data_IF_148802289023
#
_entry.id   IF_148802289023
#
_cell.length_a   1.000
_cell.length_b   1.000
_cell.length_c   1.000
_cell.angle_alpha   90.00
_cell.angle_beta   90.00
_cell.angle_gamma   90.00
#
_symmetry.space_group_name_H-M   'P 1'
#
loop_
_entity.id
_entity.type
_entity.pdbx_description
1 polymer ?
#
# COMPACT_ATOMS: atom_id res chain seq x y z
N UNK A 1 13.32 -11.71 7.82
CA UNK A 1 12.06 -11.94 7.98
C UNK A 1 11.48 -13.30 8.49
N UNK A 2 10.88 -13.46 9.91
CA UNK A 2 10.56 -14.54 10.07
C UNK A 2 8.95 -15.16 9.49
N UNK A 3 8.78 -16.29 9.84
CA UNK A 3 6.95 -16.67 8.77
C UNK A 3 5.86 -16.32 8.83
N UNK A 4 5.71 -15.46 9.97
CA UNK A 4 5.11 -14.50 10.51
C UNK A 4 4.81 -13.49 9.65
N UNK A 5 5.75 -12.87 9.58
CA UNK A 5 5.88 -11.41 8.50
C UNK A 5 6.32 -12.14 7.23
N UNK A 6 6.31 -13.19 7.26
CA UNK A 6 6.15 -13.50 5.67
C UNK A 6 4.94 -13.65 4.90
N UNK A 7 3.77 -14.09 5.81
CA UNK A 7 2.45 -14.68 5.71
C UNK A 7 2.01 -13.05 5.38
N UNK A 8 2.50 -12.45 6.58
CA UNK A 8 1.66 -10.68 6.72
C UNK A 8 1.91 -10.29 4.82
N UNK A 9 3.19 -9.73 5.25
CA UNK A 9 3.52 -9.74 3.45
C UNK A 9 3.18 -9.85 2.56
N UNK A 10 2.67 -11.08 2.37
CA UNK A 10 2.52 -11.92 1.30
C UNK A 10 0.90 -11.42 1.11
N UNK A 11 0.24 -11.44 2.62
CA UNK A 11 -1.37 -11.24 2.40
C UNK A 11 -1.36 -9.76 2.21
N UNK A 12 -0.93 -8.51 2.30
CA UNK A 12 -0.72 -7.62 1.99
C UNK A 12 -0.56 -7.19 0.31
N UNK A 13 0.08 -8.29 -0.20
CA UNK A 13 0.88 -7.51 -1.58
C UNK A 13 -0.22 -8.39 -2.49
N UNK A 14 -1.26 -9.69 -1.75
CA UNK A 14 -1.89 -10.30 -2.84
C UNK A 14 -3.35 -8.76 -2.68
N UNK A 15 -3.67 -8.44 -1.19
CA UNK A 15 -4.38 -7.49 -0.87
C UNK A 15 -4.12 -6.48 -1.90
N UNK A 16 -3.07 -5.28 -2.06
CA UNK A 16 -2.82 -4.49 -2.64
C UNK A 16 -2.88 -4.65 -4.22
N UNK A 17 -2.69 -5.92 -4.94
CA UNK A 17 -2.09 -6.50 -6.09
C UNK A 17 -4.57 -6.37 -6.26
N UNK A 18 -4.90 -6.83 -5.67
CA UNK A 18 -6.70 -7.37 -5.97
C UNK A 18 -6.84 -5.76 -5.50
N UNK A 19 -6.78 -4.87 -4.97
CA UNK A 19 -7.25 -3.86 -4.88
C UNK A 19 -7.00 -2.86 -6.22
N UNK A 20 -5.54 -3.09 -6.55
CA UNK A 20 -5.49 -2.18 -7.36
C UNK A 20 -6.00 -2.53 -8.94
N UNK A 21 -6.18 -3.92 -9.20
CA UNK A 21 -7.22 -4.57 -10.39
C UNK A 21 -8.53 -4.77 -10.34
N UNK A 22 -8.85 -4.42 -9.23
CA UNK A 22 -10.48 -3.87 -8.66
C UNK A 22 -10.69 -2.78 -9.43
N UNK A 23 -9.69 -1.88 -8.68
CA UNK A 23 -9.77 -0.27 -8.90
C UNK A 23 -9.64 0.24 -10.38
N UNK A 24 -8.70 -0.46 -11.09
CA UNK A 24 -8.54 -0.27 -12.49
C UNK A 24 -10.07 -0.94 -13.50
N UNK A 25 -11.00 -2.03 -12.99
CA UNK A 25 -11.71 -2.39 -13.28
C UNK A 25 -13.51 -1.49 -13.20
N UNK A 26 -13.11 -0.74 -11.92
CA UNK A 26 -14.29 -0.09 -11.71
C UNK A 26 -14.11 1.37 -12.11
N UNK A 27 -12.90 1.81 -11.58
CA UNK A 27 -12.57 3.48 -12.30
C UNK A 27 -11.87 3.04 -13.41
N UNK A 28 -12.43 2.98 -14.25
CA UNK A 28 -11.67 2.40 -15.67
C UNK A 28 -11.65 4.20 -16.06
N UNK A 29 -10.97 4.15 -16.71
CA UNK A 29 -9.99 5.64 -17.37
C UNK A 29 -9.61 6.45 -16.28
N UNK A 30 -9.66 6.40 -15.15
CA UNK A 30 -9.24 7.17 -14.22
C UNK A 30 -7.97 6.36 -13.54
N UNK A 31 -7.75 4.93 -13.56
CA UNK A 31 -6.86 4.07 -13.23
C UNK A 31 -6.83 2.84 -14.57
N UNK A 32 -5.59 3.06 -14.90
CA UNK A 32 -5.06 1.76 -16.76
C UNK A 32 -3.88 1.55 -15.94
N UNK A 33 -4.12 0.12 -16.26
CA UNK A 33 -2.91 -0.86 -15.95
C UNK A 33 -2.28 -1.48 -17.33
N UNK A 34 -1.15 -1.39 -17.15
CA UNK A 34 -0.56 -1.74 -18.62
C UNK A 34 0.11 -0.99 -19.32
N UNK A 35 1.01 -0.98 -20.13
CA UNK A 35 1.78 -0.13 -20.92
C UNK A 35 2.15 -1.20 -22.28
N UNK A 36 2.93 -0.22 -22.83
CA UNK A 36 3.62 -1.38 -24.05
C UNK A 36 4.60 -2.54 -24.08
N UNK A 37 4.56 -2.35 -22.61
CA UNK A 37 5.81 -2.86 -21.95
C UNK A 37 5.48 -3.89 -21.13
N UNK A 38 4.53 -3.51 -20.58
CA UNK A 38 4.06 -4.40 -19.19
C UNK A 38 2.68 -4.99 -19.30
N UNK A 39 2.23 -6.04 -19.11
CA UNK A 39 0.94 -6.46 -19.53
C UNK A 39 0.38 -5.68 -17.96
N UNK A 40 -1.38 -5.52 -18.35
CA UNK A 40 -2.20 -5.39 -17.28
C UNK A 40 -2.33 -5.82 -15.70
N UNK A 41 -1.79 -7.10 -15.79
CA UNK A 41 -1.97 -7.98 -14.73
C UNK A 41 -0.29 -7.80 -13.85
N UNK A 42 0.67 -7.85 -14.61
CA UNK A 42 1.74 -7.25 -14.24
C UNK A 42 2.02 -6.27 -13.69
N UNK A 43 1.58 -4.79 -14.37
CA UNK A 43 1.71 -3.70 -13.60
C UNK A 43 0.99 -4.08 -12.24
N UNK A 44 -0.50 -4.55 -11.95
CA UNK A 44 -1.09 -4.32 -10.81
C UNK A 44 -0.02 -5.53 -9.65
N UNK A 45 0.68 -6.48 -10.46
CA UNK A 45 1.46 -7.21 -9.29
C UNK A 45 2.87 -6.33 -9.07
N UNK A 46 3.59 -5.37 -9.55
CA UNK A 46 4.87 -4.51 -9.51
C UNK A 46 3.95 -3.41 -8.63
N UNK A 47 2.74 -2.85 -9.00
CA UNK A 47 2.46 -2.10 -7.99
C UNK A 47 1.83 -2.00 -6.65
N UNK A 48 1.34 -3.20 -6.60
CA UNK A 48 0.93 -3.70 -5.40
C UNK A 48 2.01 -4.26 -4.31
N UNK A 49 3.17 -5.05 -5.14
CA UNK A 49 4.61 -4.90 -4.20
C UNK A 49 5.20 -3.96 -4.27
N UNK A 50 5.39 -2.26 -4.58
CA UNK A 50 5.84 -1.57 -4.46
C UNK A 50 5.34 -1.15 -2.99
N UNK A 51 3.98 -1.03 -2.76
CA UNK A 51 3.52 -0.34 -1.89
C UNK A 51 3.34 -0.74 -0.64
N UNK A 52 3.84 -2.55 -1.06
CA UNK A 52 3.53 -3.42 0.39
C UNK A 52 4.96 -3.09 0.97
N UNK A 53 5.96 -3.25 0.16
CA UNK A 53 7.77 -2.79 0.24
C UNK A 53 7.51 -1.57 1.02
N UNK A 54 6.89 -0.47 0.88
CA UNK A 54 6.89 0.89 0.79
C UNK A 54 6.11 0.82 2.84
N UNK A 55 5.23 0.33 2.80
CA UNK A 55 4.38 0.31 4.41
C UNK A 55 5.23 -0.98 5.10
N UNK A 56 6.17 -1.77 4.93
CA UNK A 56 6.25 -3.10 5.12
C UNK A 56 7.58 -2.25 6.10
N UNK A 57 8.21 -1.39 5.17
CA UNK A 57 9.40 -0.55 6.12
C UNK A 57 9.27 0.92 6.41
N UNK A 58 7.66 1.58 6.62
CA UNK A 58 7.10 2.02 7.29
C UNK A 58 7.51 2.40 8.55
N UNK A 59 7.30 1.52 9.47
CA UNK A 59 7.56 1.54 10.69
C UNK A 59 9.29 1.93 10.73
N UNK A 60 10.10 1.12 10.43
CA UNK A 60 11.30 1.53 10.74
C UNK A 60 11.79 2.61 10.05
N UNK A 61 11.27 3.44 9.11
CA UNK A 61 11.82 4.68 8.69
C UNK A 61 11.05 5.80 9.87
N UNK A 62 10.12 4.96 10.12
CA UNK A 62 9.38 6.48 11.31
C UNK A 62 10.27 5.91 12.79
N UNK A 63 10.91 4.98 13.13
CA UNK A 63 11.29 4.66 14.42
C UNK A 63 13.02 5.01 14.83
N UNK A 64 13.58 5.44 13.12
CA UNK A 64 15.13 6.00 13.08
C UNK A 64 14.59 7.36 12.92
N UNK A 65 13.63 7.73 12.54
CA UNK A 65 13.09 9.38 12.30
C UNK A 65 13.23 10.11 14.07
N UNK A 66 13.25 9.08 14.91
CA UNK A 66 13.02 9.63 16.05
C UNK A 66 11.69 10.14 16.69
N UNK A 67 10.71 10.03 15.90
CA UNK A 67 9.29 10.39 16.39
C UNK A 67 8.57 8.66 16.83
N UNK A 68 8.30 9.73 18.33
CA UNK A 68 7.45 8.28 19.13
C UNK A 68 5.85 8.35 19.16
N UNK A 69 5.60 7.44 18.40
CA UNK A 69 3.77 7.65 18.13
C UNK A 69 2.98 6.67 19.09
N UNK A 70 2.33 7.51 19.62
CA UNK A 70 1.82 6.37 20.65
C UNK A 70 0.11 6.47 20.41
N UNK A 71 -0.06 7.39 19.63
CA UNK A 71 -1.04 7.17 18.73
C UNK A 71 -2.00 6.49 17.94
N UNK A 72 -2.52 5.79 17.68
CA UNK A 72 -3.07 4.90 16.36
C UNK A 72 -3.75 6.07 15.88
N UNK A 73 -4.55 6.73 15.75
CA UNK A 73 -5.05 8.21 14.88
C UNK A 73 -3.69 8.44 14.11
N UNK A 74 -2.49 8.64 14.78
CA UNK A 74 -1.56 9.04 13.88
C UNK A 74 -0.53 8.20 12.67
N UNK A 75 -0.79 6.75 13.51
CA UNK A 75 -0.54 5.70 12.56
C UNK A 75 -1.25 5.61 11.33
N UNK A 76 -2.95 5.52 11.44
CA UNK A 76 -3.57 5.53 10.14
C UNK A 76 -3.42 6.47 9.18
N UNK A 77 -3.15 8.15 9.72
CA UNK A 77 -2.89 9.00 9.06
C UNK A 77 -1.03 9.20 8.09
N UNK A 78 -0.23 8.22 8.96
CA UNK A 78 1.00 8.21 8.05
C UNK A 78 0.82 7.17 7.28
N UNK A 79 0.19 6.30 7.27
CA UNK A 79 -0.02 5.17 6.39
C UNK A 79 -0.85 5.80 5.15
N UNK A 80 -1.94 6.59 5.49
CA UNK A 80 -2.81 7.22 4.32
C UNK A 80 -1.37 7.96 3.35
N UNK A 81 -0.42 8.95 4.42
CA UNK A 81 0.07 9.98 3.30
C UNK A 81 1.56 8.63 2.98
N UNK A 82 1.76 7.79 3.58
CA UNK A 82 3.01 6.89 2.97
C UNK A 82 2.27 6.32 1.20
N UNK A 83 1.22 5.51 1.88
CA UNK A 83 0.02 4.87 0.21
C UNK A 83 0.49 6.43 -0.39
N UNK A 84 -0.15 7.63 -0.47
CA UNK A 84 -0.72 8.64 -1.30
C UNK A 84 0.80 8.86 -1.44
N UNK A 85 2.31 9.12 -0.93
CA UNK A 85 3.47 9.40 -1.53
C UNK A 85 4.06 8.11 -2.54
N UNK A 86 3.87 7.26 -1.65
CA UNK A 86 3.81 5.53 -2.88
C UNK A 86 3.51 5.74 -4.05
N UNK A 87 1.65 5.87 -4.02
CA UNK A 87 1.68 5.68 -5.39
C UNK A 87 1.49 6.91 -6.21
N UNK A 88 1.95 7.97 -5.73
CA UNK A 88 2.28 9.45 -6.66
C UNK A 88 3.75 8.81 -7.29
N UNK A 89 4.28 8.57 -6.51
CA UNK A 89 5.70 8.09 -7.45
C UNK A 89 5.81 7.02 -8.14
N UNK A 90 4.97 5.90 -7.98
CA UNK A 90 4.52 5.13 -8.89
C UNK A 90 3.72 5.53 -10.13
N UNK A 91 3.10 6.09 -10.22
CA UNK A 91 2.01 7.35 -11.17
C UNK A 91 3.31 7.67 -12.11
N UNK A 92 3.99 8.65 -11.15
CA UNK A 92 5.26 8.94 -12.17
C UNK A 92 6.48 8.41 -12.78
N UNK A 93 6.50 6.87 -12.14
CA UNK A 93 6.92 5.69 -13.11
C UNK A 93 6.13 4.76 -14.20
N UNK A 94 5.07 5.81 -14.55
CA UNK A 94 4.47 4.80 -15.11
C UNK A 94 4.73 4.11 -16.24
N UNK A 95 5.98 4.41 -16.76
CA UNK A 95 6.69 4.35 -17.99
C UNK A 95 7.30 2.41 -17.58
N UNK A 96 7.80 2.75 -16.64
CA UNK A 96 8.25 1.43 -15.98
C UNK A 96 7.14 0.45 -14.90
N UNK A 97 6.22 1.08 -14.66
CA UNK A 97 4.91 0.01 -13.41
C UNK A 97 4.39 -0.39 -14.26
N UNK A 98 4.04 0.39 -15.68
CA UNK A 98 2.31 0.24 -16.23
C UNK A 98 1.06 0.79 -15.11
N UNK A 99 1.41 1.12 -14.22
CA UNK A 99 0.03 1.83 -13.12
C UNK A 99 0.47 3.36 -13.72
N UNK A 100 -1.26 3.62 -14.67
CA UNK A 100 -1.53 5.23 -15.31
C UNK A 100 -2.61 5.46 -14.05
N UNK A 101 -2.50 6.98 -13.57
CA UNK A 101 -3.52 7.36 -12.74
C UNK A 101 -3.80 8.69 -13.46
N UNK A 102 -5.17 8.84 -13.43
CA UNK A 102 -5.46 10.08 -14.14
C UNK A 102 -5.19 11.50 -13.61
N UNK A 103 -5.09 12.23 -12.18
CA UNK A 103 -5.01 13.18 -11.44
C UNK A 103 -4.52 12.78 -10.11
N UNK A 104 -4.09 13.81 -9.45
CA UNK A 104 -3.43 13.67 -8.18
C UNK A 104 -4.79 13.19 -7.32
N UNK A 105 -6.41 13.94 -7.54
CA UNK A 105 -6.96 13.48 -6.98
C UNK A 105 -7.48 11.87 -6.69
N UNK A 106 -7.29 11.56 -7.75
CA UNK A 106 -7.53 9.84 -8.34
C UNK A 106 -6.69 8.74 -7.31
N UNK A 107 -5.39 9.75 -7.68
CA UNK A 107 -4.35 9.09 -6.32
C UNK A 107 -4.70 9.44 -4.93
N UNK A 108 -5.15 10.48 -4.27
CA UNK A 108 -5.45 9.99 -2.71
C UNK A 108 -7.09 9.33 -2.70
N UNK A 109 -7.75 9.43 -3.15
CA UNK A 109 -8.76 8.17 -3.33
C UNK A 109 -8.61 7.27 -3.12
N UNK A 110 -7.66 6.71 -4.46
CA UNK A 110 -6.83 5.41 -4.30
C UNK A 110 -6.03 4.89 -3.04
N UNK A 111 -4.89 5.86 -2.54
CA UNK A 111 -4.36 6.06 -1.32
C UNK A 111 -5.21 5.52 0.19
N UNK A 112 -6.35 6.33 -0.13
CA UNK A 112 -7.28 5.64 1.12
C UNK A 112 -8.21 4.53 1.04
N UNK A 113 -8.29 3.94 -0.32
CA UNK A 113 -8.96 2.87 -0.12
C UNK A 113 -8.22 1.74 -0.10
N UNK A 114 -6.41 2.19 0.07
CA UNK A 114 -5.32 0.66 0.01
C UNK A 114 -5.97 0.86 1.24
N UNK A 115 -5.17 2.42 1.99
CA UNK A 115 -5.05 1.88 3.35
C UNK A 115 -6.39 1.02 4.41
N UNK A 116 -7.61 1.76 4.35
CA UNK A 116 -8.75 0.83 4.45
C UNK A 116 -8.66 -0.54 4.07
N UNK A 117 -8.16 -1.05 3.05
CA UNK A 117 -7.76 -2.49 2.98
C UNK A 117 -6.75 -3.16 3.04
N UNK A 118 -5.98 -2.47 3.31
CA UNK A 118 -4.69 -3.12 4.50
C UNK A 118 -5.09 -3.03 6.20
N UNK A 119 -5.73 -1.69 6.30
CA UNK A 119 -6.66 -1.87 8.01
C UNK A 119 -7.26 -3.22 8.50
N UNK A 120 -8.18 -3.65 6.91
CA UNK A 120 -9.03 -4.66 7.15
C UNK A 120 -7.86 -6.28 7.21
N UNK A 121 -7.42 -6.21 6.17
CA UNK A 121 -5.78 -7.14 6.45
C UNK A 121 -5.77 -7.26 7.39
N UNK A 122 -5.05 -6.31 8.14
CA UNK A 122 -4.23 -5.88 9.13
C UNK A 122 -4.56 -6.68 10.80
N UNK A 123 -6.24 -6.65 10.67
CA UNK A 123 -7.84 -7.21 12.07
C UNK A 123 -7.42 -8.52 11.01
N UNK A 124 -8.12 -9.15 10.22
CA UNK A 124 -8.26 -10.47 9.82
C UNK A 124 -7.10 -11.02 10.18
N UNK A 125 -6.10 -10.85 9.78
CA UNK A 125 -4.68 -11.61 10.43
C UNK A 125 -4.09 -11.44 11.60
N UNK A 126 -4.58 -10.59 12.20
CA UNK A 126 -3.98 -10.51 13.77
C UNK A 126 -3.09 -9.87 14.14
N UNK A 127 -2.44 -8.76 12.77
CA UNK A 127 -1.21 -8.18 13.02
C UNK A 127 -1.12 -6.82 14.02
N UNK A 128 -2.84 -6.34 13.60
CA UNK A 128 -2.94 -5.20 14.52
C UNK A 128 -2.80 -5.18 16.16
N UNK A 129 -3.05 -6.67 16.70
CA UNK A 129 -3.17 -7.10 18.37
C UNK A 129 -1.49 -7.44 18.77
N UNK A 130 -0.54 -7.90 17.80
CA UNK A 130 0.92 -8.15 17.64
C UNK A 130 1.64 -6.88 17.92
N UNK A 131 1.13 -5.72 16.89
CA UNK A 131 1.83 -4.27 16.94
C UNK A 131 1.53 -3.86 17.94
N UNK A 132 0.24 -3.65 18.32
CA UNK A 132 -0.01 -3.25 19.36
C UNK A 132 0.40 -3.36 21.19
N UNK A 133 0.51 -4.85 21.31
CA UNK A 133 1.20 -5.81 22.02
C UNK A 133 3.11 -5.27 22.12
N UNK A 134 3.41 -5.12 20.88
CA UNK A 134 4.72 -4.98 21.16
C UNK A 134 4.95 -3.57 21.02
N UNK A 135 4.10 -2.58 21.07
CA UNK A 135 4.09 -1.07 21.13
C UNK A 135 3.84 -0.86 23.02
N UNK A 136 3.52 -2.06 23.69
CA UNK A 136 3.30 -1.41 24.97
C UNK A 136 4.13 -2.33 25.95
N UNK A 137 5.58 -3.12 25.49
CA UNK A 137 6.55 -3.60 26.05
C UNK A 137 7.39 -2.56 26.22
#
# INVERSE_FOLDING_TARGET
MNQKQLVNFLSFWVANTVVILVSAAVFAGNVVLGNDKVSSSMAAIIAGLVLTLIVTFTPQVVEKSGFKLKDDKLWALIFLAVNFVGLWVVKRLAVLTGLGISSILWVLILAAIITLVQWGVAQATGTMKAQSKARSK
#
